data_IF_590401817553
#
_entry.id   IF_590401817553
#
_cell.length_a   1.000
_cell.length_b   1.000
_cell.length_c   1.000
_cell.angle_alpha   90.00
_cell.angle_beta   90.00
_cell.angle_gamma   90.00
#
_symmetry.space_group_name_H-M   'P 1'
#
loop_
_entity.id
_entity.type
_entity.pdbx_description
1 polymer ?
#
# COMPACT_ATOMS: atom_id res chain seq x y z
N UNK A 1 8.74 -59.52 -34.81
CA UNK A 1 7.88 -60.20 -34.43
C UNK A 1 7.60 -59.29 -32.94
N UNK A 2 6.24 -59.45 -32.55
CA UNK A 2 5.71 -59.06 -31.43
C UNK A 2 5.54 -57.88 -31.02
N UNK A 3 4.49 -57.29 -30.57
CA UNK A 3 3.78 -56.18 -30.14
C UNK A 3 3.43 -56.49 -28.56
N UNK A 4 3.65 -55.86 -28.13
CA UNK A 4 2.50 -55.22 -27.09
C UNK A 4 2.36 -54.42 -26.32
N UNK A 5 0.96 -53.70 -26.19
CA UNK A 5 0.32 -52.67 -25.83
C UNK A 5 0.42 -52.89 -24.51
N UNK A 6 -0.19 -52.18 -23.50
CA UNK A 6 -1.12 -52.15 -22.25
C UNK A 6 -0.58 -50.88 -20.81
N UNK A 7 -1.65 -50.08 -21.61
CA UNK A 7 -2.42 -49.41 -20.57
C UNK A 7 -2.51 -48.60 -19.51
N UNK A 8 -3.25 -47.68 -19.83
CA UNK A 8 -3.40 -46.49 -18.78
C UNK A 8 -3.56 -46.84 -17.37
N UNK A 9 -2.93 -46.07 -16.17
CA UNK A 9 -4.29 -46.27 -15.01
C UNK A 9 -3.98 -44.63 -14.20
N UNK A 10 -5.12 -44.07 -14.59
CA UNK A 10 -5.63 -42.65 -13.80
C UNK A 10 -5.55 -43.47 -12.43
N UNK A 11 -4.87 -42.83 -11.10
CA UNK A 11 -4.91 -42.51 -9.88
C UNK A 11 -4.78 -41.67 -9.33
N UNK A 12 -6.10 -40.50 -8.99
CA UNK A 12 -6.29 -39.78 -8.29
C UNK A 12 -5.87 -40.33 -6.39
N UNK A 13 -5.34 -39.35 -6.20
CA UNK A 13 -5.26 -39.70 -4.06
C UNK A 13 -6.66 -38.95 -3.82
N UNK A 14 -7.28 -39.99 -2.93
CA UNK A 14 -8.25 -39.95 -2.41
C UNK A 14 -7.73 -39.30 -1.41
N UNK A 15 -8.15 -38.26 -0.44
CA UNK A 15 -7.88 -37.28 0.94
C UNK A 15 -9.03 -38.36 1.87
N UNK A 16 -8.62 -39.01 2.71
CA UNK A 16 -9.42 -39.60 4.14
C UNK A 16 -9.02 -38.49 5.03
N UNK A 17 -10.23 -37.99 5.58
CA UNK A 17 -10.20 -37.30 7.13
C UNK A 17 -10.41 -37.94 7.92
N UNK A 18 -9.85 -38.20 8.96
CA UNK A 18 -9.34 -38.85 10.30
C UNK A 18 -10.29 -38.36 11.11
N UNK A 19 -11.30 -38.22 11.81
CA UNK A 19 -12.07 -37.59 12.59
C UNK A 19 -11.58 -38.14 14.06
N UNK A 20 -10.59 -37.57 14.97
CA UNK A 20 -10.36 -38.28 16.20
C UNK A 20 -11.31 -37.33 17.13
N UNK A 21 -12.49 -37.98 17.26
CA UNK A 21 -12.95 -37.80 18.59
C UNK A 21 -12.58 -37.45 20.16
N UNK A 22 -11.97 -36.32 21.00
CA UNK A 22 -11.76 -36.53 22.08
C UNK A 22 -12.55 -35.63 22.70
N UNK A 23 -13.41 -36.42 23.38
CA UNK A 23 -14.23 -35.85 24.50
C UNK A 23 -13.21 -35.09 25.70
N UNK A 24 -13.26 -33.98 25.81
CA UNK A 24 -12.95 -33.30 27.10
C UNK A 24 -13.76 -32.01 27.50
N UNK A 25 -14.25 -31.86 28.23
CA UNK A 25 -15.22 -30.79 28.96
C UNK A 25 -14.61 -29.79 29.24
N UNK A 26 -13.93 -28.28 28.89
CA UNK A 26 -13.55 -27.07 29.21
C UNK A 26 -14.51 -26.58 29.55
N UNK A 27 -14.48 -25.83 30.71
CA UNK A 27 -14.91 -25.01 31.67
C UNK A 27 -15.02 -23.40 31.00
N UNK A 28 -15.50 -22.85 30.50
CA UNK A 28 -15.68 -21.18 30.42
C UNK A 28 -15.37 -20.88 31.50
N UNK A 29 -14.28 -20.04 31.70
CA UNK A 29 -14.05 -19.21 33.21
C UNK A 29 -14.54 -17.68 32.01
N UNK A 30 -15.19 -16.95 32.15
CA UNK A 30 -15.64 -15.97 32.70
C UNK A 30 -14.26 -14.79 33.03
N UNK A 31 -13.53 -14.05 31.90
CA UNK A 31 -12.74 -12.82 32.68
C UNK A 31 -13.67 -12.15 33.37
N UNK A 32 -13.21 -11.83 34.71
CA UNK A 32 -13.57 -10.80 35.72
C UNK A 32 -13.19 -9.50 35.21
N UNK A 33 -14.25 -8.68 34.56
CA UNK A 33 -14.23 -7.17 34.44
C UNK A 33 -13.14 -6.59 35.56
N UNK A 34 -12.22 -6.52 35.49
CA UNK A 34 -11.48 -5.60 37.42
C UNK A 34 -11.60 -3.99 35.91
N UNK A 35 -12.44 -3.01 36.85
CA UNK A 35 -13.00 -1.49 36.35
C UNK A 35 -11.28 -0.95 37.35
N UNK A 36 -10.83 -0.10 36.21
CA UNK A 36 -10.03 0.91 36.26
C UNK A 36 -8.75 0.90 35.88
N UNK A 37 -8.83 0.62 34.34
CA UNK A 37 -7.97 1.49 33.13
C UNK A 37 -8.23 2.89 32.56
N UNK A 38 -7.64 3.93 33.51
CA UNK A 38 -7.76 5.35 33.10
C UNK A 38 -7.17 5.30 31.85
N UNK A 39 -8.00 5.96 30.68
CA UNK A 39 -8.19 6.61 29.57
C UNK A 39 -6.57 7.49 29.83
N UNK A 40 -5.75 7.62 29.35
CA UNK A 40 -4.92 8.98 28.85
C UNK A 40 -6.06 10.20 28.43
N UNK A 41 -6.16 11.21 28.77
CA UNK A 41 -6.89 12.03 28.17
C UNK A 41 -7.42 13.02 27.01
N UNK A 42 -8.70 13.12 26.44
CA UNK A 42 -8.66 13.48 25.21
C UNK A 42 -8.57 14.70 25.67
N UNK A 43 -6.96 15.59 25.08
CA UNK A 43 -7.28 16.60 24.79
C UNK A 43 -6.85 17.06 23.11
N UNK A 44 -7.44 18.58 23.08
CA UNK A 44 -7.87 19.09 21.69
C UNK A 44 -8.65 18.06 20.33
N UNK A 45 -9.76 18.10 20.62
CA UNK A 45 -11.11 18.22 19.57
C UNK A 45 -11.30 19.56 20.08
N UNK A 46 -11.81 20.36 18.93
CA UNK A 46 -12.11 21.91 19.14
C UNK A 46 -13.92 21.44 19.21
N UNK A 47 -14.39 22.49 20.39
CA UNK A 47 -15.99 22.35 20.78
C UNK A 47 -16.28 22.65 19.41
N UNK A 48 -17.42 21.54 19.19
CA UNK A 48 -18.61 21.50 18.26
C UNK A 48 -19.41 22.46 18.28
N UNK A 49 -19.96 23.26 18.45
CA UNK A 49 -21.26 24.48 17.87
C UNK A 49 -21.99 24.03 16.65
N UNK A 50 -23.26 23.61 16.87
CA UNK A 50 -24.10 23.30 15.84
C UNK A 50 -23.68 24.15 14.43
N UNK A 51 -24.14 22.80 13.17
CA UNK A 51 -23.85 23.01 11.80
C UNK A 51 -22.69 21.73 11.90
N UNK A 52 -22.82 20.58 11.79
CA UNK A 52 -22.25 19.63 11.66
C UNK A 52 -22.17 19.42 9.82
N UNK A 53 -21.41 19.60 9.39
CA UNK A 53 -20.53 18.88 7.95
C UNK A 53 -20.07 18.06 8.36
N UNK A 54 -20.15 16.92 8.29
CA UNK A 54 -19.70 16.03 8.61
C UNK A 54 -18.18 15.11 8.28
N UNK A 55 -17.02 15.76 9.11
CA UNK A 55 -15.42 16.05 8.08
C UNK A 55 -15.14 14.75 7.75
N UNK A 56 -15.10 14.31 6.50
CA UNK A 56 -15.08 13.21 5.39
C UNK A 56 -13.26 12.87 6.09
N UNK A 57 -13.10 12.15 6.52
CA UNK A 57 -11.40 11.27 6.65
C UNK A 57 -11.05 10.86 5.51
N UNK A 58 -9.80 11.16 4.73
CA UNK A 58 -9.19 10.59 3.39
C UNK A 58 -7.94 9.97 3.97
N UNK A 59 -7.81 8.36 3.25
CA UNK A 59 -6.65 7.91 3.30
C UNK A 59 -6.27 7.44 2.03
N UNK A 60 -5.45 8.53 1.24
CA UNK A 60 -5.51 8.36 -0.11
C UNK A 60 -4.25 7.51 -0.30
N UNK A 61 -3.35 6.54 0.82
CA UNK A 61 -2.11 5.36 0.56
C UNK A 61 -1.68 4.27 0.99
N UNK A 62 -2.11 3.65 0.56
CA UNK A 62 -2.03 2.11 1.69
C UNK A 62 -2.08 0.85 0.51
N UNK A 63 -1.79 -0.23 1.57
CA UNK A 63 -1.19 -1.68 0.63
C UNK A 63 -1.85 -2.28 0.64
N UNK A 64 -1.86 -3.67 -0.17
CA UNK A 64 -2.63 -5.03 0.59
C UNK A 64 -1.76 -6.25 -0.04
N UNK A 65 -1.78 -6.90 0.55
CA UNK A 65 -1.24 -8.80 -0.22
C UNK A 65 -0.93 -8.35 -1.55
N UNK A 66 -1.62 -8.05 -1.90
CA UNK A 66 -1.98 -7.65 -3.63
C UNK A 66 -0.16 -7.05 -3.86
N UNK A 67 0.60 -5.97 -3.20
CA UNK A 67 2.08 -5.69 -3.09
C UNK A 67 2.42 -6.18 -1.85
N UNK A 68 3.05 -5.97 -0.61
CA UNK A 68 3.33 -6.04 0.27
C UNK A 68 3.12 -5.86 1.52
N UNK A 69 1.19 -4.86 1.77
CA UNK A 69 0.79 -5.06 2.45
C UNK A 69 0.89 -6.04 3.26
N UNK A 70 0.33 -5.97 4.67
CA UNK A 70 0.10 -7.40 5.35
C UNK A 70 -1.52 -7.96 5.44
N UNK A 71 -2.68 -6.78 5.10
CA UNK A 71 -3.88 -7.44 5.23
C UNK A 71 -4.32 -7.65 3.72
N UNK A 72 -5.04 -8.48 3.38
CA UNK A 72 -5.77 -8.80 2.58
C UNK A 72 -6.83 -7.71 2.11
N UNK A 73 -6.95 -7.51 0.47
CA UNK A 73 -7.73 -5.81 0.21
C UNK A 73 -9.11 -6.44 1.02
N UNK A 74 -9.80 -7.35 1.05
CA UNK A 74 -10.66 -7.24 1.98
C UNK A 74 -10.84 -6.90 3.73
N UNK A 75 -10.02 -7.43 4.47
CA UNK A 75 -9.68 -6.79 5.80
C UNK A 75 -8.92 -5.46 5.53
N UNK A 76 -8.18 -5.20 4.56
CA UNK A 76 -8.10 -3.32 4.57
C UNK A 76 -9.33 -2.74 4.64
N UNK A 77 -10.22 -3.05 3.48
CA UNK A 77 -11.32 -2.07 3.71
C UNK A 77 -12.34 -1.82 4.92
N UNK A 78 -12.53 -3.56 5.63
CA UNK A 78 -13.00 -3.65 7.06
C UNK A 78 -12.38 -2.78 7.76
N UNK A 79 -11.21 -2.59 7.84
CA UNK A 79 -10.27 -1.99 8.97
C UNK A 79 -10.38 -0.37 9.10
N UNK A 80 -10.77 -0.14 7.52
CA UNK A 80 -10.26 1.23 7.17
C UNK A 80 -11.91 2.09 7.95
N UNK A 81 -13.28 1.05 7.10
CA UNK A 81 -14.58 1.26 8.43
C UNK A 81 -14.43 1.37 9.22
N UNK A 82 -13.74 0.55 10.18
CA UNK A 82 -13.50 0.37 11.81
C UNK A 82 -12.72 1.72 11.93
N UNK A 83 -11.60 2.14 11.34
CA UNK A 83 -11.14 3.46 11.65
C UNK A 83 -11.66 4.74 11.56
N UNK A 84 -12.81 4.54 10.84
CA UNK A 84 -13.80 5.57 10.57
C UNK A 84 -13.15 6.49 9.43
N UNK A 85 -12.17 5.88 7.89
CA UNK A 85 -11.96 6.49 7.04
C UNK A 85 -13.31 6.34 5.66
N UNK A 86 -13.44 7.52 5.57
CA UNK A 86 -14.43 7.78 4.65
C UNK A 86 -14.16 7.81 3.26
N UNK A 87 -12.83 7.75 2.59
CA UNK A 87 -12.28 7.77 1.39
C UNK A 87 -11.04 7.15 1.57
N UNK A 88 -11.07 5.98 0.91
CA UNK A 88 -9.82 5.02 0.92
C UNK A 88 -9.29 5.07 -0.76
N UNK A 89 -7.96 5.34 -0.62
CA UNK A 89 -7.28 5.03 -1.98
C UNK A 89 -6.34 3.22 -1.84
N UNK A 90 -6.69 2.31 -2.09
CA UNK A 90 -5.68 1.63 -2.38
C UNK A 90 -4.43 1.44 -3.20
N UNK A 91 -3.35 1.61 -3.16
CA UNK A 91 -1.92 2.27 -3.96
C UNK A 91 -0.97 0.77 -3.90
N UNK A 92 -1.23 0.00 -4.00
CA UNK A 92 -0.03 -0.85 -3.86
C UNK A 92 0.64 -0.92 -5.06
N UNK A 93 1.93 -1.44 -4.69
CA UNK A 93 3.01 -1.01 -5.60
C UNK A 93 2.89 -1.37 -6.65
N UNK A 94 3.11 -0.99 -8.05
CA UNK A 94 2.99 -1.40 -9.43
C UNK A 94 1.73 -2.48 -9.90
N UNK A 95 0.77 -2.20 -8.73
CA UNK A 95 -0.46 -3.35 -9.11
C UNK A 95 -2.05 -2.89 -9.40
N UNK A 96 -2.86 -3.35 -9.98
CA UNK A 96 -4.22 -3.20 -9.43
C UNK A 96 -5.14 -3.99 -8.75
N UNK A 97 -4.45 -5.30 -8.63
CA UNK A 97 -5.31 -6.44 -8.59
C UNK A 97 -5.82 -6.47 -6.97
N UNK A 98 -5.37 -5.62 -6.14
CA UNK A 98 -5.94 -5.79 -4.95
C UNK A 98 -7.46 -4.99 -5.15
N UNK A 99 -7.82 -4.02 -6.15
CA UNK A 99 -9.10 -3.30 -6.01
C UNK A 99 -10.10 -4.01 -6.26
N UNK A 100 -10.16 -4.85 -7.16
CA UNK A 100 -11.63 -5.67 -7.16
C UNK A 100 -12.06 -6.41 -6.28
N UNK A 101 -11.54 -7.19 -5.12
CA UNK A 101 -11.58 -7.35 -4.29
C UNK A 101 -12.10 -6.74 -3.08
N UNK A 102 -11.40 -5.45 -2.93
CA UNK A 102 -11.76 -4.66 -2.19
C UNK A 102 -13.58 -3.90 -2.66
N UNK A 103 -13.47 -3.94 -3.60
CA UNK A 103 -14.78 -2.83 -4.21
C UNK A 103 -16.00 -3.64 -3.95
N UNK A 104 -15.81 -5.09 -4.31
CA UNK A 104 -16.54 -6.59 -3.45
C UNK A 104 -17.38 -6.29 -2.13
N UNK A 105 -16.12 -6.20 -1.55
CA UNK A 105 -16.18 -6.72 0.08
C UNK A 105 -16.90 -5.18 0.65
N UNK A 106 -16.35 -4.09 0.17
CA UNK A 106 -17.43 -2.63 0.73
C UNK A 106 -18.23 -3.20 0.05
N UNK A 107 -18.98 -3.68 -1.29
CA UNK A 107 -20.49 -3.64 -1.59
C UNK A 107 -21.44 -4.78 -0.63
N UNK A 108 -20.64 -5.35 -0.64
CA UNK A 108 -21.07 -6.84 0.24
C UNK A 108 -21.17 -6.25 1.69
N UNK A 109 -20.72 -5.98 2.43
CA UNK A 109 -20.75 -5.23 3.67
C UNK A 109 -21.30 -4.53 3.75
N UNK A 110 -21.29 -3.26 2.44
CA UNK A 110 -22.43 -2.14 2.90
C UNK A 110 -21.81 -1.31 3.58
N UNK A 111 -20.27 -1.31 3.50
CA UNK A 111 -19.26 -0.10 4.10
C UNK A 111 -19.51 1.13 3.72
N UNK A 112 -20.12 2.37 4.36
CA UNK A 112 -20.17 3.55 4.37
C UNK A 112 -18.75 4.15 4.17
N UNK A 113 -17.67 3.29 3.13
CA UNK A 113 -16.51 4.08 2.81
C UNK A 113 -16.46 3.39 1.11
N UNK A 114 -16.00 5.15 0.36
CA UNK A 114 -15.49 5.55 -0.87
C UNK A 114 -13.73 4.69 -0.87
N UNK A 115 -13.98 3.98 -2.06
CA UNK A 115 -12.87 3.62 -2.51
C UNK A 115 -12.31 4.09 -3.75
N UNK A 116 -11.10 4.24 -4.09
CA UNK A 116 -10.59 5.39 -4.98
C UNK A 116 -9.81 4.48 -5.49
N UNK A 117 -9.74 4.29 -6.60
CA UNK A 117 -8.91 3.27 -7.67
C UNK A 117 -7.36 3.88 -8.19
N UNK A 118 -6.51 2.90 -6.87
CA UNK A 118 -5.29 3.91 -7.17
C UNK A 118 -4.25 3.15 -7.49
N UNK A 119 -2.91 3.23 -7.64
CA UNK A 119 -1.44 2.25 -7.58
C UNK A 119 -0.41 3.25 -7.29
N UNK A 120 0.65 2.92 -6.78
CA UNK A 120 1.43 3.42 -6.80
C UNK A 120 2.79 3.15 -7.69
N UNK A 121 3.24 4.00 -8.09
CA UNK A 121 4.33 3.17 -9.44
C UNK A 121 5.38 3.80 -9.11
N UNK A 122 6.25 2.72 -9.14
CA UNK A 122 7.73 2.80 -8.82
C UNK A 122 8.85 3.65 -9.93
N UNK A 123 9.00 4.20 -9.77
CA UNK A 123 10.05 5.32 -10.98
C UNK A 123 11.66 5.66 -10.49
N UNK A 124 12.40 6.03 -11.14
CA UNK A 124 13.66 6.45 -11.36
C UNK A 124 14.11 7.74 -11.68
N UNK A 125 14.41 8.73 -10.74
CA UNK A 125 14.82 9.77 -11.19
C UNK A 125 16.22 9.92 -10.36
N UNK A 126 17.02 10.15 -11.14
CA UNK A 126 18.66 10.77 -11.05
C UNK A 126 19.72 9.62 -10.27
N UNK A 127 19.21 8.01 -10.65
CA UNK A 127 19.67 7.50 -9.74
C UNK A 127 18.98 7.24 -8.26
N UNK A 128 17.59 8.26 -7.90
CA UNK A 128 16.99 7.94 -6.89
C UNK A 128 15.79 6.73 -7.01
N UNK A 129 15.68 5.39 -6.20
CA UNK A 129 14.10 5.67 -6.75
C UNK A 129 12.55 6.31 -5.85
N UNK A 130 11.78 7.00 -6.64
CA UNK A 130 10.89 7.79 -6.45
C UNK A 130 9.60 7.12 -6.51
N UNK A 131 8.62 7.42 -5.89
CA UNK A 131 7.56 7.11 -6.51
C UNK A 131 6.39 7.69 -6.51
N UNK A 132 5.44 7.73 -7.46
CA UNK A 132 4.29 8.32 -7.85
C UNK A 132 2.90 7.33 -7.56
N UNK A 133 1.96 8.18 -6.72
CA UNK A 133 1.01 7.14 -6.65
C UNK A 133 -0.18 8.04 -7.67
N UNK A 134 -0.58 7.37 -8.60
CA UNK A 134 -1.75 7.38 -9.12
C UNK A 134 -3.28 7.16 -8.63
N UNK A 135 -3.97 8.42 -8.23
CA UNK A 135 -5.38 8.32 -8.02
C UNK A 135 -6.54 8.83 -8.90
N UNK A 136 -7.67 7.60 -8.75
CA UNK A 136 -8.53 7.71 -9.77
C UNK A 136 -8.69 7.30 -10.90
N UNK A 137 -7.42 6.31 -10.80
CA UNK A 137 -7.52 5.81 -12.82
C UNK A 137 -8.28 4.65 -13.08
N UNK A 138 -8.34 4.75 -14.39
CA UNK A 138 -9.01 3.85 -15.31
C UNK A 138 -8.06 2.45 -14.75
N UNK A 139 -8.12 1.75 -14.40
CA UNK A 139 -7.52 0.49 -14.04
C UNK A 139 -7.72 -0.51 -15.17
N UNK A 140 -8.26 -0.15 -16.80
CA UNK A 140 -8.35 -1.17 -17.67
C UNK A 140 -7.98 -0.08 -18.96
N UNK A 141 -7.10 1.01 -18.36
CA UNK A 141 -6.85 1.74 -19.75
C UNK A 141 -5.50 1.49 -20.37
N UNK A 142 -5.63 0.88 -21.36
CA UNK A 142 -4.44 0.32 -22.03
C UNK A 142 -3.00 0.91 -21.66
N UNK A 143 -2.66 2.41 -21.43
CA UNK A 143 -1.55 3.15 -20.97
C UNK A 143 -1.12 2.70 -19.65
N UNK A 144 -1.97 2.27 -18.75
CA UNK A 144 -1.80 2.02 -17.23
C UNK A 144 -1.70 0.58 -17.16
N UNK A 145 -2.61 -0.63 -18.17
CA UNK A 145 -1.76 -1.76 -18.38
C UNK A 145 -0.95 -2.38 -18.42
N UNK A 146 0.05 -1.80 -20.15
CA UNK A 146 1.41 -1.63 -20.25
C UNK A 146 1.79 -1.02 -19.01
N UNK A 147 2.31 -0.50 -18.71
CA UNK A 147 2.76 0.43 -17.76
C UNK A 147 3.43 -0.87 -16.65
N UNK A 148 2.15 -1.07 -16.10
CA UNK A 148 2.27 -2.03 -15.04
C UNK A 148 2.38 -3.43 -15.35
N UNK A 149 2.73 -3.75 -16.51
CA UNK A 149 2.47 -4.99 -16.80
C UNK A 149 4.32 -5.43 -17.27
N UNK A 150 4.69 -4.10 -17.31
CA UNK A 150 6.65 -3.87 -17.66
C UNK A 150 7.16 -3.98 -15.90
N UNK A 151 6.43 -3.34 -15.50
CA UNK A 151 7.08 -2.88 -14.33
C UNK A 151 6.69 -3.98 -13.15
N UNK A 152 6.32 -5.18 -13.43
CA UNK A 152 5.63 -6.42 -12.93
C UNK A 152 6.84 -7.05 -13.49
N UNK A 153 7.01 -7.62 -14.41
CA UNK A 153 8.07 -7.98 -15.01
C UNK A 153 9.28 -7.57 -14.97
N UNK A 154 9.56 -6.15 -14.53
CA UNK A 154 11.20 -5.87 -13.92
C UNK A 154 11.18 -6.02 -12.06
N UNK A 155 10.06 -6.37 -11.27
CA UNK A 155 9.80 -6.80 -10.20
C UNK A 155 10.18 -8.29 -10.14
N UNK A 156 9.56 -9.02 -11.13
CA UNK A 156 9.70 -10.29 -10.83
C UNK A 156 11.45 -10.95 -11.38
N UNK A 157 12.11 -10.28 -12.60
CA UNK A 157 13.78 -9.90 -12.66
C UNK A 157 14.36 -10.12 -11.81
N UNK A 158 13.75 -8.72 -10.85
CA UNK A 158 14.80 -7.86 -9.53
C UNK A 158 14.82 -8.88 -8.62
N UNK A 159 13.71 -9.14 -8.27
CA UNK A 159 13.50 -10.47 -7.12
C UNK A 159 14.40 -11.60 -7.28
N UNK A 160 14.16 -12.40 -8.38
CA UNK A 160 15.43 -13.59 -9.05
C UNK A 160 16.62 -13.03 -8.52
N UNK A 161 17.04 -12.02 -9.29
CA UNK A 161 18.45 -11.52 -9.08
C UNK A 161 18.79 -11.48 -7.69
N UNK A 162 18.08 -10.86 -6.78
CA UNK A 162 18.44 -10.67 -5.12
C UNK A 162 18.21 -12.15 -4.56
N UNK A 163 17.37 -13.22 -4.94
CA UNK A 163 17.46 -14.19 -4.86
C UNK A 163 18.72 -15.14 -4.34
N UNK A 164 19.49 -14.86 -6.09
CA UNK A 164 20.83 -15.40 -6.62
C UNK A 164 21.71 -14.96 -5.76
N UNK A 165 21.49 -13.46 -5.56
CA UNK A 165 22.79 -12.86 -4.89
C UNK A 165 22.99 -13.65 -3.40
N UNK A 166 21.39 -13.62 -2.90
CA UNK A 166 21.49 -13.70 -1.10
C UNK A 166 22.16 -15.29 -1.10
N UNK A 167 21.74 -16.41 -2.33
CA UNK A 167 21.89 -17.51 -2.26
C UNK A 167 23.88 -17.70 -2.63
N UNK A 168 24.44 -16.85 -2.78
CA UNK A 168 25.48 -17.02 -3.06
C UNK A 168 26.41 -16.59 -1.87
N UNK A 169 25.66 -15.82 -0.70
CA UNK A 169 26.22 -15.68 0.45
C UNK A 169 25.19 -16.15 1.55
N UNK A 170 24.86 -17.50 1.27
CA UNK A 170 24.45 -18.55 2.47
C UNK A 170 23.42 -18.60 2.86
N UNK A 171 22.58 -17.84 2.11
CA UNK A 171 21.00 -17.70 2.51
C UNK A 171 20.42 -18.25 1.48
N UNK A 172 19.72 -19.46 2.35
CA UNK A 172 19.15 -20.26 0.86
C UNK A 172 17.98 -20.27 0.56
N UNK A 173 16.85 -20.31 -0.12
CA UNK A 173 15.59 -20.06 0.18
C UNK A 173 14.88 -19.13 0.19
N UNK A 174 15.77 -17.62 -0.22
CA UNK A 174 14.84 -16.63 -0.26
C UNK A 174 14.19 -16.48 -1.06
N UNK A 175 14.07 -16.71 -2.65
CA UNK A 175 13.00 -16.62 -3.32
C UNK A 175 11.43 -17.35 -2.53
N UNK A 176 11.95 -18.47 -2.11
CA UNK A 176 10.68 -19.42 -1.84
C UNK A 176 10.05 -18.69 -0.54
N UNK A 177 11.13 -17.75 0.21
CA UNK A 177 10.46 -17.73 1.71
C UNK A 177 9.56 -15.92 0.98
N UNK A 178 10.32 -15.26 0.63
CA UNK A 178 9.79 -14.28 0.17
C UNK A 178 8.45 -14.41 -0.71
N UNK A 179 8.24 -15.27 -1.51
CA UNK A 179 6.85 -15.26 -2.44
C UNK A 179 6.35 -16.07 -1.36
N UNK A 180 6.45 -16.79 -0.80
CA UNK A 180 5.33 -17.74 0.70
C UNK A 180 4.84 -16.01 1.55
N UNK A 181 5.85 -15.40 1.37
CA UNK A 181 5.12 -14.07 2.30
C UNK A 181 4.61 -12.99 1.45
N UNK A 182 4.85 -12.86 0.44
CA UNK A 182 3.50 -12.41 -0.88
C UNK A 182 2.35 -12.70 -1.33
N UNK A 183 2.54 -13.97 -0.59
CA UNK A 183 0.65 -14.48 -0.87
C UNK A 183 0.02 -15.24 -1.68
N UNK A 184 0.74 -14.72 -3.22
CA UNK A 184 0.51 -14.76 -4.08
C UNK A 184 0.27 -13.26 -4.77
N UNK A 185 0.91 -11.98 -4.00
CA UNK A 185 1.08 -10.83 -4.61
C UNK A 185 2.03 -11.19 -5.06
N UNK A 186 2.57 -9.33 -5.65
CA UNK A 186 3.71 -9.14 -6.02
C UNK A 186 5.09 -9.20 -5.38
N UNK A 187 6.45 -9.90 -5.05
CA UNK A 187 7.67 -10.40 -4.77
C UNK A 187 8.19 -8.87 -4.55
N UNK A 188 7.95 -8.04 -3.48
CA UNK A 188 8.99 -7.12 -3.32
C UNK A 188 10.29 -6.93 -2.19
N UNK A 189 11.01 -5.91 -2.25
CA UNK A 189 12.15 -6.15 -1.40
C UNK A 189 11.61 -6.28 0.21
N UNK A 190 10.75 -5.84 0.40
CA UNK A 190 10.14 -6.12 1.70
C UNK A 190 9.91 -7.63 2.14
N UNK A 191 9.47 -8.50 1.37
CA UNK A 191 9.26 -9.94 1.72
C UNK A 191 10.60 -10.93 1.81
N UNK A 192 11.45 -10.07 0.85
CA UNK A 192 13.07 -10.68 1.40
C UNK A 192 13.34 -10.17 2.50
N UNK A 193 13.09 -8.89 3.39
CA UNK A 193 13.71 -8.22 4.17
C UNK A 193 12.58 -9.34 5.73
N UNK A 194 11.47 -9.29 5.46
CA UNK A 194 10.67 -9.92 6.42
C UNK A 194 11.33 -11.57 6.32
N UNK A 195 11.69 -12.03 5.43
CA UNK A 195 12.02 -13.53 5.44
C UNK A 195 13.57 -13.61 6.47
N UNK A 196 14.18 -12.57 6.10
CA UNK A 196 15.53 -12.07 6.49
C UNK A 196 15.10 -12.45 8.30
N UNK A 197 14.29 -11.83 8.61
CA UNK A 197 13.92 -11.81 9.98
C UNK A 197 13.19 -12.83 10.81
N UNK A 198 12.84 -13.72 10.11
CA UNK A 198 12.20 -14.71 10.58
C UNK A 198 12.96 -15.73 10.14
N UNK A 199 14.40 -15.45 9.55
CA UNK A 199 15.39 -16.47 9.88
C UNK A 199 16.34 -15.78 10.76
N UNK A 200 16.30 -14.81 11.93
CA UNK A 200 16.89 -14.54 12.62
C UNK A 200 18.15 -13.89 12.24
N UNK A 201 18.32 -13.28 11.34
CA UNK A 201 19.65 -13.10 10.14
C UNK A 201 19.51 -11.23 10.91
N UNK A 202 18.06 -10.52 10.96
CA UNK A 202 18.11 -9.57 11.51
C UNK A 202 17.04 -9.45 12.47
N UNK A 203 17.02 -8.30 13.72
CA UNK A 203 16.15 -8.10 14.39
C UNK A 203 14.46 -7.61 14.23
N UNK A 204 14.94 -6.98 12.75
CA UNK A 204 13.56 -6.31 12.20
C UNK A 204 14.08 -5.82 10.66
N UNK A 205 12.93 -5.29 9.83
CA UNK A 205 12.89 -5.22 8.42
C UNK A 205 14.26 -4.22 8.31
N UNK A 206 14.22 -2.84 9.34
CA UNK A 206 15.35 -1.94 8.50
C UNK A 206 16.60 -2.08 8.80
N UNK A 207 16.91 -3.05 9.59
CA UNK A 207 18.43 -3.45 9.87
C UNK A 207 18.48 -4.81 8.68
N UNK A 208 17.27 -5.34 7.77
CA UNK A 208 18.04 -6.28 6.87
C UNK A 208 18.15 -5.34 5.89
N UNK A 209 17.84 -4.10 5.71
CA UNK A 209 17.91 -3.21 4.24
C UNK A 209 19.17 -3.08 4.80
N UNK A 210 19.37 -2.57 5.97
CA UNK A 210 20.86 -1.79 6.38
C UNK A 210 22.06 -2.76 5.96
N UNK A 211 21.54 -4.13 6.33
CA UNK A 211 22.92 -5.01 6.54
C UNK A 211 22.92 -6.31 4.63
N UNK A 212 21.38 -6.50 4.10
CA UNK A 212 21.50 -6.89 3.11
C UNK A 212 21.12 -6.01 1.81
N UNK A 213 20.17 -5.46 1.94
CA UNK A 213 19.34 -4.78 0.65
C UNK A 213 19.81 -3.48 0.33
N UNK A 214 20.33 -2.64 1.25
CA UNK A 214 20.76 -1.41 0.62
C UNK A 214 21.83 -1.33 -0.59
N UNK A 215 21.96 -0.18 -0.94
CA UNK A 215 23.43 0.37 -2.30
C UNK A 215 24.67 -0.77 -1.27
N UNK A 216 25.02 -1.38 -2.44
CA UNK A 216 26.96 -1.77 -2.01
C UNK A 216 26.20 -2.95 -0.86
N UNK A 217 25.48 -3.71 -0.97
CA UNK A 217 24.92 -4.86 -0.20
C UNK A 217 24.73 -5.77 -0.86
N UNK A 218 25.07 -7.25 -0.49
CA UNK A 218 25.17 -8.19 -0.94
C UNK A 218 23.76 -8.62 -2.00
N UNK A 219 22.65 -8.48 -1.28
CA UNK A 219 21.38 -8.82 -2.23
C UNK A 219 20.99 -7.55 -2.66
N UNK A 220 22.11 -6.37 -2.88
CA UNK A 220 21.19 -5.40 -3.46
C UNK A 220 21.39 -5.74 -4.99
N UNK A 221 20.29 -4.89 -5.67
CA UNK A 221 20.31 -5.36 -7.26
C UNK A 221 19.65 -3.85 -7.52
N UNK A 222 20.34 -3.19 -8.55
CA UNK A 222 19.46 -1.78 -9.06
C UNK A 222 18.35 -1.77 -9.52
N UNK A 223 17.44 -0.98 -9.40
CA UNK A 223 15.70 -0.85 -10.23
C UNK A 223 16.48 -0.97 -11.42
N UNK A 224 15.53 -1.20 -12.01
CA UNK A 224 15.00 -0.58 -13.77
C UNK A 224 13.44 -0.08 -13.97
N UNK A 225 13.37 0.84 -13.01
CA UNK A 225 11.94 1.26 -12.92
C UNK A 225 11.23 2.11 -14.62
N UNK A 226 10.50 2.68 -14.35
CA UNK A 226 9.79 4.00 -15.48
C UNK A 226 10.27 4.88 -15.41
N UNK A 227 10.64 6.17 -15.76
CA UNK A 227 11.07 7.43 -15.21
C UNK A 227 9.53 8.23 -14.98
N UNK A 228 10.06 9.16 -13.90
CA UNK A 228 8.58 10.11 -13.75
C UNK A 228 7.92 10.28 -14.31
N UNK A 229 7.69 10.58 -16.05
CA UNK A 229 7.56 11.25 -16.96
C UNK A 229 6.88 10.05 -17.66
N UNK A 230 7.32 8.99 -17.59
CA UNK A 230 6.31 8.08 -18.00
C UNK A 230 4.94 7.84 -16.98
N UNK A 231 5.06 7.65 -16.02
CA UNK A 231 3.98 7.08 -14.45
C UNK A 231 3.30 8.14 -14.74
N UNK A 232 3.69 9.51 -14.84
CA UNK A 232 2.62 10.90 -14.87
C UNK A 232 2.02 10.62 -16.20
N UNK A 233 2.63 10.46 -17.10
CA UNK A 233 1.93 10.08 -18.85
C UNK A 233 0.66 8.93 -18.49
N UNK A 234 1.02 7.65 -18.24
CA UNK A 234 0.45 6.63 -17.58
C UNK A 234 -0.37 7.29 -17.06
N UNK A 235 -0.93 7.57 -15.97
CA UNK A 235 -2.07 8.00 -14.75
C UNK A 235 -2.46 8.99 -15.49
N UNK A 236 -1.84 9.97 -16.46
CA UNK A 236 -2.96 11.11 -16.65
C UNK A 236 -3.87 10.61 -18.15
N UNK A 237 -3.25 9.79 -19.11
CA UNK A 237 -3.89 8.85 -19.78
C UNK A 237 -5.02 8.13 -19.77
N UNK A 238 -4.85 7.65 -17.80
CA UNK A 238 -5.82 6.71 -17.52
C UNK A 238 -6.71 7.62 -16.99
N UNK A 239 -7.43 8.96 -17.06
CA UNK A 239 -7.97 9.93 -16.05
C UNK A 239 -7.74 10.51 -14.71
N UNK A 240 -6.30 9.92 -14.62
CA UNK A 240 -6.03 9.67 -12.87
C UNK A 240 -4.99 11.58 -12.42
N UNK A 241 -5.01 11.28 -11.45
CA UNK A 241 -4.28 12.48 -11.02
C UNK A 241 -2.80 11.65 -10.15
N UNK A 242 -1.87 12.02 -10.71
CA UNK A 242 -0.66 11.92 -10.12
C UNK A 242 0.02 12.51 -9.27
N UNK A 243 0.54 12.34 -8.04
CA UNK A 243 0.89 12.44 -6.58
C UNK A 243 2.08 12.20 -6.42
N UNK A 244 3.05 12.82 -5.96
CA UNK A 244 4.77 12.35 -5.72
C UNK A 244 4.14 12.06 -4.23
N UNK A 245 4.61 10.42 -4.08
CA UNK A 245 4.47 10.11 -2.91
C UNK A 245 5.51 10.34 -1.61
N UNK A 246 4.96 10.70 -0.40
CA UNK A 246 5.49 10.58 0.78
C UNK A 246 7.56 11.18 0.61
N UNK A 247 7.25 12.38 -0.04
CA UNK A 247 8.86 13.33 -0.73
C UNK A 247 8.99 13.29 0.60
N UNK A 248 9.05 13.60 1.80
CA UNK A 248 9.28 13.33 3.58
C UNK A 248 10.92 12.55 4.01
N UNK A 249 10.35 11.36 3.41
CA UNK A 249 10.82 9.87 3.41
C UNK A 249 12.38 9.30 2.32
N UNK A 250 12.44 10.41 1.00
CA UNK A 250 13.91 10.41 0.33
C UNK A 250 14.63 10.92 1.34
N UNK A 251 16.14 10.17 1.19
CA UNK A 251 17.31 10.63 1.84
C UNK A 251 18.13 11.55 0.46
N UNK A 252 17.13 12.97 0.85
CA UNK A 252 17.45 13.81 -0.54
C UNK A 252 17.46 14.98 0.13
N UNK A 253 19.07 16.07 0.29
CA UNK A 253 18.70 17.23 0.73
C UNK A 253 17.38 18.54 0.44
N UNK A 254 17.69 18.95 0.53
CA UNK A 254 16.37 20.20 0.11
C UNK A 254 16.47 20.51 -0.96
N UNK A 255 17.94 20.94 -1.43
CA UNK A 255 18.34 21.19 -2.69
C UNK A 255 17.74 20.34 -3.96
N UNK A 256 18.03 19.00 -3.58
CA UNK A 256 17.50 17.82 -4.23
C UNK A 256 16.12 17.54 -4.26
N UNK A 257 15.59 17.80 -2.99
CA UNK A 257 13.72 17.61 -3.26
C UNK A 257 13.43 18.69 -3.92
N UNK A 258 13.60 20.11 -4.06
CA UNK A 258 13.44 20.97 -4.96
C UNK A 258 13.38 21.10 -6.38
N UNK A 259 14.83 20.57 -6.74
CA UNK A 259 14.96 20.06 -7.82
C UNK A 259 13.83 18.89 -8.30
N UNK A 260 13.26 17.55 -7.50
CA UNK A 260 12.41 16.80 -7.86
C UNK A 260 11.19 17.48 -8.08
N UNK A 261 10.31 18.02 -7.23
CA UNK A 261 9.22 18.73 -7.28
C UNK A 261 9.02 19.21 -8.56
N UNK A 262 10.09 20.70 -8.76
CA UNK A 262 10.39 21.15 -9.89
C UNK A 262 10.21 20.43 -11.27
N UNK A 263 11.18 19.25 -11.50
CA UNK A 263 10.80 18.20 -12.28
C UNK A 263 9.40 17.72 -12.21
N UNK A 264 8.89 17.55 -10.92
CA UNK A 264 7.81 16.74 -11.24
C UNK A 264 6.28 17.22 -11.94
N UNK A 265 6.30 19.22 -11.28
CA UNK A 265 5.32 19.84 -11.86
C UNK A 265 5.53 19.98 -13.42
N UNK A 266 6.85 20.12 -14.04
CA UNK A 266 7.52 20.11 -15.07
C UNK A 266 6.20 19.29 -16.26
N UNK A 267 6.84 18.51 -15.35
CA UNK A 267 5.71 17.08 -16.13
C UNK A 267 4.67 16.68 -16.28
N UNK A 268 3.59 17.78 -14.75
CA UNK A 268 2.45 17.34 -15.27
C UNK A 268 2.24 16.93 -13.74
N UNK A 269 2.79 16.58 -12.99
CA UNK A 269 2.13 16.42 -11.90
C UNK A 269 1.44 16.99 -11.14
N UNK A 270 0.07 16.27 -10.35
CA UNK A 270 -0.84 17.25 -9.74
C UNK A 270 -0.57 17.98 -8.53
N UNK A 271 -0.10 16.24 -7.59
CA UNK A 271 -0.30 17.00 -6.29
C UNK A 271 1.25 16.39 -6.14
N UNK A 272 1.07 16.42 -4.57
CA UNK A 272 2.57 15.99 -3.36
C UNK A 272 1.52 15.23 -2.27
N UNK A 273 2.14 14.28 -1.62
CA UNK A 273 1.93 14.29 -0.64
C UNK A 273 2.37 15.33 0.91
N UNK A 274 1.49 15.29 1.20
CA UNK A 274 1.75 16.51 2.88
C UNK A 274 1.64 16.07 4.15
N UNK A 275 1.08 15.38 4.34
CA UNK A 275 0.64 14.78 5.59
C UNK A 275 0.50 12.93 5.44
N UNK A 276 1.75 13.24 6.72
CA UNK A 276 1.39 11.46 6.61
C UNK A 276 1.68 11.17 8.78
N UNK A 277 1.10 9.39 8.54
CA UNK A 277 0.91 9.54 10.35
C UNK A 277 1.95 9.77 11.25
N UNK A 278 3.66 9.60 10.50
CA UNK A 278 4.84 9.98 11.62
C UNK A 278 5.11 11.28 11.53
N UNK A 279 4.50 12.20 10.65
CA UNK A 279 5.65 13.41 10.70
C UNK A 279 5.20 14.44 11.26
N UNK A 280 6.25 14.93 11.71
CA UNK A 280 6.39 16.05 12.62
C UNK A 280 5.48 17.42 12.34
N UNK A 281 5.21 18.24 13.22
CA UNK A 281 4.74 19.42 12.90
C UNK A 281 5.56 20.42 11.39
N UNK A 282 6.52 20.40 12.30
CA UNK A 282 7.47 21.54 11.17
C UNK A 282 7.64 21.03 9.56
N UNK A 283 8.00 19.41 9.44
CA UNK A 283 8.10 18.94 8.34
C UNK A 283 6.62 18.74 7.39
N UNK A 284 5.29 18.67 8.00
CA UNK A 284 4.49 19.43 7.30
C UNK A 284 4.47 20.69 6.78
N UNK A 285 4.34 21.39 7.37
CA UNK A 285 4.15 22.71 7.45
C UNK A 285 4.96 23.22 6.04
N UNK A 286 6.74 22.52 6.15
CA UNK A 286 7.45 22.76 5.07
C UNK A 286 7.27 22.15 3.95
N UNK A 287 6.49 20.99 4.21
CA UNK A 287 5.86 20.20 2.68
C UNK A 287 4.66 21.01 1.99
N UNK A 288 3.81 21.49 3.10
CA UNK A 288 2.55 22.75 2.69
C UNK A 288 3.34 23.77 1.74
N UNK A 289 4.34 24.06 2.20
CA UNK A 289 5.01 25.58 1.91
C UNK A 289 5.53 24.96 0.29
N UNK A 290 6.14 23.71 0.45
CA UNK A 290 6.59 23.46 -1.20
C UNK A 290 4.98 22.89 -2.35
N UNK A 291 4.44 22.60 -1.71
CA UNK A 291 3.25 22.45 -2.16
C UNK A 291 2.83 23.67 -3.06
N UNK A 292 2.85 24.69 -2.12
CA UNK A 292 2.23 26.19 -2.53
C UNK A 292 3.40 26.95 -3.49
N UNK A 293 4.53 26.71 -3.59
CA UNK A 293 5.77 27.20 -3.76
C UNK A 293 6.11 26.49 -5.52
N UNK A 294 5.34 25.25 -5.60
CA UNK A 294 5.56 24.36 -7.20
C UNK A 294 4.44 24.14 -7.82
N UNK A 295 2.84 25.10 -6.82
CA UNK A 295 1.37 25.12 -7.67
C UNK A 295 1.35 23.88 -7.32
N UNK A 296 1.55 22.94 -6.74
CA UNK A 296 0.75 21.22 -6.17
C UNK A 296 -0.19 21.16 -5.52
N UNK A 297 -0.98 20.69 -5.51
CA UNK A 297 -2.46 20.25 -5.13
C UNK A 297 -1.31 19.63 -3.48
N UNK A 298 -2.23 19.13 -2.69
CA UNK A 298 -1.92 18.70 -1.45
C UNK A 298 -2.64 17.04 -1.33
N UNK A 299 -1.90 16.08 -1.00
CA UNK A 299 -2.37 14.84 -0.83
C UNK A 299 -2.24 14.46 0.75
N UNK A 300 -2.82 13.65 1.12
CA UNK A 300 -2.50 12.82 2.62
C UNK A 300 -2.66 11.31 2.52
N UNK A 301 -1.97 10.22 3.23
CA UNK A 301 -2.06 8.98 3.09
C UNK A 301 -1.15 8.60 4.58
N UNK A 302 -1.92 7.25 5.08
CA UNK A 302 -1.07 6.62 5.64
C UNK A 302 -0.08 5.92 5.59
N UNK A 303 0.60 5.40 4.48
CA UNK A 303 1.42 4.33 4.15
C UNK A 303 1.12 3.47 4.37
N UNK A 304 -0.18 2.99 4.69
CA UNK A 304 -0.19 1.89 5.78
C UNK A 304 0.50 0.54 5.02
N UNK A 305 0.93 -0.33 5.75
CA UNK A 305 1.19 -1.79 5.25
C UNK A 305 1.07 -3.13 6.31
N UNK A 306 1.22 -2.38 7.51
CA UNK A 306 0.90 -3.15 8.37
C UNK A 306 0.40 -2.63 9.81
N UNK A 307 -0.96 -3.18 10.55
CA UNK A 307 -0.79 -2.48 12.05
C UNK A 307 0.16 -2.55 12.92
N UNK A 308 0.12 -1.31 13.57
CA UNK A 308 1.69 -0.68 14.29
C UNK A 308 1.05 0.35 15.39
N UNK A 309 2.29 0.69 16.01
CA UNK A 309 1.42 1.10 17.56
C UNK A 309 1.65 3.12 16.71
N UNK A 310 2.55 3.07 15.49
CA UNK A 310 2.62 4.48 15.04
C UNK A 310 2.02 4.98 13.63
N UNK A 311 1.35 3.97 13.12
CA UNK A 311 1.15 3.45 11.47
C UNK A 311 -0.35 2.98 11.59
N UNK A 312 -1.56 3.67 11.18
CA UNK A 312 -2.52 3.56 11.56
C UNK A 312 -3.40 4.12 9.95
N UNK A 313 -4.67 2.98 9.71
CA UNK A 313 -5.32 4.10 8.60
C UNK A 313 -6.19 5.36 9.23
N UNK A 314 -5.98 6.17 8.34
CA UNK A 314 -6.66 7.54 8.88
C UNK A 314 -5.79 8.03 10.01
N UNK A 315 -5.19 7.58 10.30
CA UNK A 315 -4.04 8.53 11.69
C UNK A 315 -3.40 9.40 11.67
N UNK A 316 -3.86 10.74 12.45
CA UNK A 316 -3.30 11.83 12.16
C UNK A 316 -3.44 12.71 10.92
N UNK A 317 -4.11 12.30 9.65
CA UNK A 317 -4.16 12.91 8.70
C UNK A 317 -4.70 14.01 8.45
N UNK A 318 -4.18 14.59 8.25
CA UNK A 318 -4.96 16.31 8.44
C UNK A 318 -3.83 17.02 7.16
N UNK A 319 -4.76 18.19 6.55
CA UNK A 319 -4.00 19.09 5.50
C UNK A 319 -3.74 20.17 6.15
N UNK A 320 -2.65 20.74 6.42
CA UNK A 320 -2.53 22.14 6.91
C UNK A 320 -2.98 23.50 6.20
N UNK A 321 -3.68 24.61 6.83
CA UNK A 321 -4.41 26.05 6.11
C UNK A 321 -3.24 26.07 5.10
N UNK A 322 -4.42 26.81 3.98
CA UNK A 322 -3.98 27.45 2.72
C UNK A 322 -2.77 26.45 1.69
N UNK A 323 -3.54 25.02 1.88
CA UNK A 323 -2.91 24.03 0.61
C UNK A 323 -4.61 23.89 0.22
N UNK A 324 -4.43 23.35 -1.41
CA UNK A 324 -5.60 22.91 -1.97
C UNK A 324 -5.66 20.92 -2.11
N UNK A 325 -6.29 20.53 -1.58
CA UNK A 325 -6.27 19.35 -1.34
C UNK A 325 -6.36 18.58 -2.61
N UNK A 326 -5.72 17.72 -3.00
CA UNK A 326 -6.12 17.46 -4.70
C UNK A 326 -7.37 16.09 -4.55
N UNK A 327 -8.34 16.07 -3.94
CA UNK A 327 -9.87 15.56 -3.70
C UNK A 327 -10.84 16.65 -4.01
N UNK A 328 -10.10 18.23 -4.00
CA UNK A 328 -11.16 19.34 -4.35
C UNK A 328 -12.01 19.40 -5.00
N UNK A 329 -11.75 18.72 -6.15
CA UNK A 329 -12.94 18.71 -7.41
C UNK A 329 -13.59 17.36 -7.76
N UNK A 330 -13.39 16.73 -6.64
CA UNK A 330 -13.71 14.90 -6.89
C UNK A 330 -15.49 15.51 -6.25
N UNK A 331 -16.28 14.91 -7.42
CA UNK A 331 -17.73 14.72 -6.62
C UNK A 331 -17.91 14.17 -5.07
N UNK A 332 -18.70 15.38 -4.44
CA UNK A 332 -19.19 14.72 -3.09
C UNK A 332 -20.56 13.51 -3.82
N UNK A 333 -20.40 12.71 -3.52
CA UNK A 333 -21.60 12.05 -3.68
C UNK A 333 -21.64 11.39 -1.92
N UNK A 334 -22.69 11.67 -1.54
CA UNK A 334 -22.96 11.54 -0.10
C UNK A 334 -22.71 9.83 -0.35
N UNK A 335 -22.73 8.92 0.49
CA UNK A 335 -22.73 7.31 0.55
C UNK A 335 -24.34 7.23 0.39
N UNK A 336 -25.02 7.48 -0.13
CA UNK A 336 -26.49 6.69 -0.58
C UNK A 336 -26.55 5.63 -1.12
N UNK A 337 -26.57 4.76 0.23
CA UNK A 337 -27.01 3.57 -0.18
C UNK A 337 -28.70 3.15 -0.32
N UNK A 338 -28.85 4.08 -0.71
CA UNK A 338 -30.75 3.96 -1.08
C UNK A 338 -31.19 4.26 -2.18
N UNK A 339 -30.56 4.70 -3.45
CA UNK A 339 -31.47 5.12 -5.06
C UNK A 339 -31.24 3.78 -5.69
N UNK A 340 -31.27 2.38 -5.66
CA UNK A 340 -32.04 1.53 -6.86
C UNK A 340 -32.46 0.18 -6.25
N UNK A 341 -34.11 0.52 -5.89
CA UNK A 341 -34.86 -0.11 -5.35
C UNK A 341 -36.50 0.56 -5.73
N UNK A 342 -36.93 0.69 -6.89
CA UNK A 342 -37.65 0.79 -7.63
C UNK A 342 -38.19 1.26 -9.42
N UNK A 343 -37.89 -0.35 -10.02
CA UNK A 343 -38.36 -0.14 -11.46
C UNK A 343 -38.54 -1.47 -11.91
#
# INVERSE_FOLDING_TARGET
MRKKLINEYHTQPRFFWIFVLVNKTVLINKPVLSDNAILPGSADLPDTAAGSTAFTLYDLHSHTTASDGCLTPAALVMRAAQMRVGVLAITDHDTTAGLAEAAATIAQQQLALRLIPGVEISTLWENHEIHIVGLGIDIHHDSICTLLSEQSNHRYVRAQEISARLAKARIPDAWEGANRLASGGQVTRGHFARYLVELGLASNVGQVFKKYLAKGKTGYVPAQWCTIEQAIDAIKQSGGQAVLAHPGRYDLTAKWLKRLLAHFAEFGGDAMEVAQCQQAPHERAQLAQYARDYNLLASQGSDFHQPCSWIELGRKLWLPAGVEPVWRDWPIEPANLNDEVES
#
